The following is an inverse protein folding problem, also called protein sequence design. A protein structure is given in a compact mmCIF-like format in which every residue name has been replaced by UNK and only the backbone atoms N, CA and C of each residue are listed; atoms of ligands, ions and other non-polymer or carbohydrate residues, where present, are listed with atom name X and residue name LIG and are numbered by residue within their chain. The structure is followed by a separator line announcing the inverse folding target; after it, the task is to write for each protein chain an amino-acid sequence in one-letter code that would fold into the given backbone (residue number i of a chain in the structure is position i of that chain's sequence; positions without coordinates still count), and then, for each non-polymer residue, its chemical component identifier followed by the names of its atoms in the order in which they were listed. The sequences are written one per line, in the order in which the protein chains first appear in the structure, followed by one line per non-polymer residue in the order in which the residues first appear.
data_IF_035414623101
#
_entry.id   IF_035414623101
#
_cell.length_a   1.000
_cell.length_b   1.000
_cell.length_c   1.000
_cell.angle_alpha   90.00
_cell.angle_beta   90.00
_cell.angle_gamma   90.00
#
_symmetry.space_group_name_H-M   'P 1'
#
loop_
_entity.id
_entity.type
_entity.pdbx_description
1 polymer ?
#
# COMPACT_ATOMS: atom_id res chain seq x y z
N UNK A 1 13.38 -17.19 37.94
CA UNK A 1 12.67 -17.59 36.79
C UNK A 1 11.54 -16.39 36.37
N UNK A 2 10.87 -15.41 37.32
CA UNK A 2 10.03 -14.34 36.90
C UNK A 2 10.96 -12.86 36.66
N UNK A 3 12.22 -12.94 36.97
CA UNK A 3 12.62 -11.81 35.99
C UNK A 3 12.87 -11.70 34.49
N UNK A 4 13.11 -12.98 34.11
CA UNK A 4 13.61 -12.96 32.80
C UNK A 4 12.09 -12.72 32.00
N UNK A 5 10.81 -13.25 32.11
CA UNK A 5 9.69 -12.69 31.70
C UNK A 5 9.14 -11.33 31.85
N UNK A 6 9.60 -10.52 32.98
CA UNK A 6 9.30 -9.33 33.30
C UNK A 6 10.12 -8.42 32.00
N UNK A 7 11.75 -8.92 31.81
CA UNK A 7 12.40 -8.32 30.49
C UNK A 7 11.74 -8.67 29.42
N UNK A 8 10.82 -9.73 29.29
CA UNK A 8 10.64 -9.81 27.36
C UNK A 8 9.73 -9.10 26.99
N UNK A 9 8.57 -8.58 28.13
CA UNK A 9 7.41 -7.58 27.92
C UNK A 9 7.68 -6.37 27.89
N UNK A 10 8.75 -5.86 28.68
CA UNK A 10 9.37 -4.74 28.52
C UNK A 10 10.30 -4.11 27.20
N UNK A 11 10.70 -5.33 26.41
CA UNK A 11 11.37 -4.91 25.51
C UNK A 11 10.44 -5.32 24.31
N UNK A 12 8.89 -5.51 24.17
CA UNK A 12 8.49 -5.10 23.45
C UNK A 12 7.36 -3.25 23.22
N UNK A 13 7.57 -2.88 24.32
CA UNK A 13 7.28 -1.40 24.84
C UNK A 13 8.45 -0.39 24.05
N UNK A 14 9.37 -1.28 24.01
CA UNK A 14 10.48 0.03 23.09
C UNK A 14 10.78 0.05 21.85
N UNK A 15 9.85 -1.33 21.02
CA UNK A 15 9.99 -1.12 19.70
C UNK A 15 8.92 0.25 19.24
N UNK A 16 9.48 1.33 18.58
CA UNK A 16 8.95 2.26 18.26
C UNK A 16 7.61 1.48 17.53
N UNK A 17 6.39 1.94 17.74
CA UNK A 17 5.19 2.04 17.47
C UNK A 17 4.99 3.50 16.40
N UNK A 18 5.20 3.28 14.75
CA UNK A 18 5.19 4.06 14.36
C UNK A 18 3.83 4.61 14.13
N UNK A 19 3.47 5.37 15.17
CA UNK A 19 2.10 5.81 15.20
C UNK A 19 1.69 6.97 14.13
N UNK A 20 2.46 7.07 13.11
CA UNK A 20 1.77 8.46 11.79
C UNK A 20 1.58 7.32 10.76
N UNK A 21 0.98 7.73 9.88
CA UNK A 21 0.47 7.05 8.68
C UNK A 21 2.44 6.66 7.56
N UNK A 22 1.89 5.57 7.20
CA UNK A 22 3.12 5.10 6.84
C UNK A 22 3.85 6.29 5.64
N UNK A 23 4.62 6.18 5.12
CA UNK A 23 5.64 7.59 4.70
C UNK A 23 5.78 6.35 3.24
N UNK A 24 6.34 7.11 2.61
CA UNK A 24 6.35 6.51 1.16
C UNK A 24 7.50 7.90 0.08
N UNK A 25 8.87 7.93 0.32
CA UNK A 25 9.87 8.68 -0.29
C UNK A 25 10.75 8.45 -1.36
N UNK A 26 11.16 9.22 -1.94
CA UNK A 26 12.25 8.79 -3.07
C UNK A 26 13.79 9.38 -2.68
N UNK A 27 14.19 8.44 -2.89
CA UNK A 27 15.79 7.90 -2.10
C UNK A 27 16.58 8.84 -3.73
N UNK A 28 16.73 9.97 -4.10
CA UNK A 28 17.59 10.13 -5.32
C UNK A 28 18.81 9.48 -5.15
N UNK A 29 19.70 9.43 -4.04
CA UNK A 29 21.15 9.13 -4.16
C UNK A 29 21.18 7.54 -4.22
N UNK A 30 20.39 6.72 -4.05
CA UNK A 30 20.68 5.44 -4.29
C UNK A 30 19.53 4.90 -5.19
N UNK A 31 18.68 5.71 -6.00
CA UNK A 31 18.10 5.64 -6.81
C UNK A 31 16.52 4.81 -6.89
N UNK A 32 16.37 4.86 -5.38
CA UNK A 32 15.10 3.74 -4.83
C UNK A 32 14.24 4.64 -4.16
N UNK A 33 13.01 3.86 -4.54
CA UNK A 33 11.61 4.07 -3.10
C UNK A 33 12.09 3.49 -2.35
N UNK A 34 11.76 4.35 -0.80
CA UNK A 34 11.69 4.21 0.12
C UNK A 34 9.98 3.83 0.59
N UNK A 35 9.71 2.54 1.67
CA UNK A 35 8.20 2.74 2.09
C UNK A 35 9.04 2.57 3.39
N UNK A 36 8.16 3.19 4.61
CA UNK A 36 8.69 3.25 5.76
C UNK A 36 9.66 3.05 5.84
N UNK A 37 10.85 4.07 5.43
CA UNK A 37 12.28 3.93 5.47
C UNK A 37 12.96 3.27 4.85
N UNK A 38 12.24 1.97 4.57
CA UNK A 38 12.98 0.46 4.03
C UNK A 38 13.09 0.36 2.56
N UNK A 39 14.17 -0.06 1.54
CA UNK A 39 13.97 0.12 0.32
C UNK A 39 12.81 -0.55 -0.38
N UNK A 40 12.46 -0.41 -1.24
CA UNK A 40 10.62 -0.47 -1.81
C UNK A 40 11.37 -0.57 -3.24
N UNK A 41 10.51 -1.83 -4.08
CA UNK A 41 10.25 -1.85 -5.38
C UNK A 41 8.77 -1.92 -5.50
N UNK A 42 7.77 -1.19 -6.32
CA UNK A 42 6.71 -2.07 -6.84
C UNK A 42 6.90 -3.10 -8.10
N UNK A 43 5.92 -3.70 -7.86
CA UNK A 43 5.11 -4.44 -9.04
C UNK A 43 3.91 -4.25 -9.62
N UNK A 44 3.25 -3.46 -10.66
CA UNK A 44 2.09 -3.16 -10.43
C UNK A 44 1.41 -3.49 -11.69
N UNK A 45 0.23 -3.53 -11.70
CA UNK A 45 -0.81 -4.20 -12.69
C UNK A 45 -1.63 -3.32 -12.63
N UNK A 46 -2.23 -3.20 -14.15
CA UNK A 46 -3.47 -1.98 -14.57
C UNK A 46 -4.31 -2.45 -14.58
N UNK A 47 -5.53 -1.43 -13.54
CA UNK A 47 -6.95 -1.98 -13.44
C UNK A 47 -7.44 -0.46 -14.12
N UNK A 48 -8.77 -0.74 -14.44
CA UNK A 48 -9.02 0.42 -14.99
C UNK A 48 -11.02 0.17 -14.28
N UNK A 49 -11.26 0.26 -12.59
CA UNK A 49 -12.22 0.09 -12.07
C UNK A 49 -13.66 0.38 -13.11
N UNK A 50 -13.58 1.22 -13.71
CA UNK A 50 -14.60 1.95 -14.34
C UNK A 50 -15.35 0.71 -15.74
N UNK A 51 -14.44 -0.07 -15.99
CA UNK A 51 -14.46 -1.43 -16.94
C UNK A 51 -14.83 -2.51 -16.47
N UNK A 52 -15.15 -2.49 -15.38
CA UNK A 52 -15.14 -3.87 -14.33
C UNK A 52 -16.46 -3.62 -13.30
N UNK A 53 -17.45 -4.73 -13.13
CA UNK A 53 -18.35 -4.69 -12.18
C UNK A 53 -18.10 -4.30 -10.71
N UNK A 54 -18.52 -3.48 -10.07
CA UNK A 54 -18.23 -3.26 -8.63
C UNK A 54 -18.25 -4.60 -8.28
N UNK A 55 -18.76 -5.40 -8.55
CA UNK A 55 -18.84 -6.71 -7.67
C UNK A 55 -17.86 -7.72 -7.68
N UNK A 56 -17.14 -7.22 -8.74
CA UNK A 56 -15.79 -7.97 -9.33
C UNK A 56 -14.69 -7.44 -8.90
N UNK A 57 -14.64 -6.35 -8.53
CA UNK A 57 -13.19 -5.93 -7.83
C UNK A 57 -12.57 -6.28 -7.04
N UNK A 58 -13.16 -7.17 -5.85
CA UNK A 58 -12.52 -7.59 -4.95
C UNK A 58 -11.60 -9.16 -5.29
N UNK A 59 -12.65 -9.82 -6.65
CA UNK A 59 -11.66 -10.85 -6.92
C UNK A 59 -10.60 -10.53 -7.94
N UNK A 60 -10.78 -9.36 -8.80
CA UNK A 60 -9.95 -8.81 -9.61
C UNK A 60 -8.40 -8.31 -8.64
N UNK A 61 -8.52 -7.23 -7.04
CA UNK A 61 -7.51 -7.25 -6.89
C UNK A 61 -6.89 -8.54 -5.87
N UNK A 62 -7.71 -9.21 -5.56
CA UNK A 62 -7.25 -10.69 -5.15
C UNK A 62 -6.51 -11.35 -5.95
N UNK A 63 -6.40 -11.59 -7.26
CA UNK A 63 -5.78 -12.39 -8.47
C UNK A 63 -4.61 -11.17 -8.84
N UNK A 64 -4.67 -10.12 -9.08
CA UNK A 64 -3.62 -9.60 -8.77
C UNK A 64 -2.53 -9.70 -7.65
N UNK A 65 -3.12 -9.82 -6.48
CA UNK A 65 -2.22 -10.08 -5.67
C UNK A 65 -1.52 -11.48 -5.45
N UNK A 66 -2.40 -12.54 -6.10
CA UNK A 66 -2.29 -13.90 -6.03
C UNK A 66 -1.07 -14.29 -7.19
N UNK A 67 -0.98 -12.87 -8.60
CA UNK A 67 0.29 -13.21 -9.59
C UNK A 67 1.26 -12.28 -9.17
N UNK A 68 1.43 -12.25 -8.11
CA UNK A 68 2.73 -11.83 -7.22
C UNK A 68 2.99 -10.11 -6.94
N UNK A 69 1.84 -9.43 -7.84
CA UNK A 69 1.85 -7.84 -7.53
C UNK A 69 1.93 -7.07 -5.78
N UNK A 70 2.46 -6.35 -5.86
CA UNK A 70 2.16 -5.69 -4.79
C UNK A 70 1.88 -4.17 -4.86
N UNK A 71 1.03 -3.74 -6.05
CA UNK A 71 0.52 -2.63 -6.18
C UNK A 71 -0.78 -2.69 -7.55
N UNK A 72 -1.44 -1.50 -7.78
CA UNK A 72 -2.09 -1.66 -8.67
C UNK A 72 -1.87 0.26 -9.34
N UNK A 73 -2.27 -0.08 -10.56
CA UNK A 73 -2.36 1.00 -11.27
C UNK A 73 -4.01 1.40 -11.95
N UNK A 74 -4.03 2.55 -12.02
CA UNK A 74 -5.56 2.76 -12.02
C UNK A 74 -5.90 4.27 -12.77
N UNK A 75 -6.64 4.27 -13.78
CA UNK A 75 -6.60 5.43 -14.37
C UNK A 75 -8.07 6.27 -13.55
N UNK A 76 -8.27 7.62 -13.46
CA UNK A 76 -9.48 8.17 -13.20
C UNK A 76 -10.04 9.06 -14.38
N UNK A 77 -11.49 8.24 -15.25
CA UNK A 77 -11.50 8.90 -16.17
C UNK A 77 -12.95 9.70 -15.88
N UNK A 78 -12.20 11.11 -16.15
CA UNK A 78 -12.76 12.60 -15.54
C UNK A 78 -14.24 12.63 -16.08
N UNK A 79 -14.67 12.47 -17.61
CA UNK A 79 -15.90 12.41 -18.70
C UNK A 79 -16.72 11.77 -17.53
N UNK A 80 -16.40 10.44 -16.92
CA UNK A 80 -17.13 9.53 -16.22
C UNK A 80 -17.39 10.06 -14.79
N UNK A 81 -16.96 11.07 -14.28
CA UNK A 81 -17.32 11.54 -12.88
C UNK A 81 -17.87 12.72 -12.89
N UNK A 82 -17.38 13.72 -13.81
CA UNK A 82 -17.88 15.05 -14.41
C UNK A 82 -18.59 15.27 -16.12
N UNK A 83 -19.42 14.31 -16.01
CA UNK A 83 -20.56 13.80 -17.59
C UNK A 83 -20.89 15.88 -17.67
N UNK A 84 -21.15 16.67 -17.00
CA UNK A 84 -21.68 18.04 -16.94
C UNK A 84 -21.01 18.61 -16.02
N UNK A 85 -20.33 19.88 -16.54
CA UNK A 85 -19.63 20.91 -15.77
C UNK A 85 -20.08 21.19 -14.58
N UNK A 86 -19.63 20.78 -13.26
CA UNK A 86 -19.88 21.02 -12.31
C UNK A 86 -20.98 20.62 -11.39
N UNK A 87 -21.07 19.26 -11.97
CA UNK A 87 -21.94 18.09 -11.33
C UNK A 87 -21.26 17.14 -10.70
#
# INVERSE_FOLDING_TARGET
MVIRFVLFLFLISVLPQDTHGGTFTVDYPNQQFLKDGKPFQYVAGEIHYFRIHPDQWEDRLQRVRAAGLNAIQVYTPWNLHEPVEGQ
#
